data_IF_023719097355
#
_entry.id   IF_023719097355
#
_cell.length_a   1.000
_cell.length_b   1.000
_cell.length_c   1.000
_cell.angle_alpha   90.00
_cell.angle_beta   90.00
_cell.angle_gamma   90.00
#
_symmetry.space_group_name_H-M   'P 1'
#
loop_
_entity.id
_entity.type
_entity.pdbx_description
1 polymer ?
#
# COMPACT_ATOMS: atom_id res chain seq x y z
N UNK A 1 31.33 -55.49 -8.82
CA UNK A 1 30.53 -53.96 -8.55
C UNK A 1 29.09 -53.74 -9.36
N UNK A 2 27.52 -54.33 -8.51
CA UNK A 2 26.94 -54.36 -9.79
C UNK A 2 25.64 -53.33 -9.71
N UNK A 3 26.06 -52.20 -11.29
CA UNK A 3 25.39 -51.18 -11.56
C UNK A 3 24.11 -51.38 -10.96
N UNK A 4 23.54 -50.02 -10.55
CA UNK A 4 21.72 -50.05 -9.26
C UNK A 4 21.43 -50.09 -11.08
N UNK A 5 20.39 -50.63 -11.17
CA UNK A 5 19.25 -50.58 -12.06
C UNK A 5 18.65 -49.58 -12.61
N UNK A 6 18.57 -49.14 -13.74
CA UNK A 6 18.05 -47.83 -13.99
C UNK A 6 16.48 -46.99 -13.51
N UNK A 7 15.94 -48.02 -12.93
CA UNK A 7 14.66 -48.06 -12.41
C UNK A 7 14.68 -47.79 -10.91
N UNK A 8 16.05 -48.02 -10.31
CA UNK A 8 15.87 -47.42 -8.76
C UNK A 8 17.03 -46.26 -8.70
N UNK A 9 17.44 -45.96 -9.53
CA UNK A 9 18.08 -43.94 -9.73
C UNK A 9 17.22 -43.34 -10.33
N UNK A 10 16.66 -43.79 -11.37
CA UNK A 10 14.75 -43.17 -11.56
C UNK A 10 14.13 -42.43 -10.17
N UNK A 11 13.49 -43.87 -9.43
CA UNK A 11 12.95 -43.53 -8.40
C UNK A 11 13.58 -42.98 -7.30
N UNK A 12 15.00 -42.63 -7.42
CA UNK A 12 15.87 -42.11 -6.39
C UNK A 12 15.84 -40.48 -6.46
N UNK A 13 15.85 -40.29 -8.00
CA UNK A 13 15.90 -38.81 -8.46
C UNK A 13 14.40 -38.27 -8.33
N UNK A 14 13.27 -39.39 -9.29
CA UNK A 14 11.70 -38.50 -8.54
C UNK A 14 11.59 -38.38 -7.08
N UNK A 15 12.24 -39.16 -6.38
CA UNK A 15 11.56 -39.41 -4.70
C UNK A 15 12.54 -37.47 -4.44
N UNK A 16 14.10 -37.44 -5.50
CA UNK A 16 14.70 -36.23 -4.55
C UNK A 16 14.23 -35.03 -5.39
N UNK A 17 13.41 -34.91 -6.34
CA UNK A 17 12.72 -33.92 -7.16
C UNK A 17 11.92 -33.53 -6.79
N UNK A 18 10.59 -34.63 -5.91
CA UNK A 18 9.26 -33.93 -5.74
C UNK A 18 9.52 -33.78 -4.33
N UNK A 19 10.62 -34.43 -3.33
CA UNK A 19 10.75 -33.78 -1.96
C UNK A 19 11.42 -32.09 -2.35
N UNK A 20 12.37 -32.15 -3.62
CA UNK A 20 12.71 -30.39 -3.62
C UNK A 20 11.46 -30.04 -3.64
N UNK A 21 10.63 -29.79 -4.48
CA UNK A 21 9.12 -29.39 -5.00
C UNK A 21 8.46 -28.92 -3.96
N UNK A 22 8.87 -30.13 -3.15
CA UNK A 22 8.20 -29.73 -1.62
C UNK A 22 8.22 -28.99 -0.59
N UNK A 23 9.85 -28.96 -0.42
CA UNK A 23 10.35 -28.29 0.86
C UNK A 23 10.63 -26.86 -0.11
N UNK A 24 10.46 -26.49 -1.34
CA UNK A 24 10.51 -25.29 -1.97
C UNK A 24 8.94 -24.51 -2.22
N UNK A 25 7.94 -25.21 -1.37
CA UNK A 25 6.83 -24.32 -1.67
C UNK A 25 6.76 -23.56 -0.13
N UNK A 26 7.54 -23.35 1.02
CA UNK A 26 7.16 -22.59 2.09
C UNK A 26 8.46 -21.21 1.14
N UNK A 27 9.19 -21.68 0.86
CA UNK A 27 10.32 -20.23 0.39
C UNK A 27 9.35 -19.77 -1.34
N UNK A 28 8.66 -20.57 -2.10
CA UNK A 28 7.58 -19.68 -3.08
C UNK A 28 6.67 -18.95 -2.52
N UNK A 29 6.12 -19.47 -1.17
CA UNK A 29 4.84 -18.55 -0.45
C UNK A 29 5.50 -17.83 0.02
N UNK A 30 6.57 -17.69 0.62
CA UNK A 30 7.46 -16.19 0.89
C UNK A 30 7.94 -15.22 0.24
N UNK A 31 8.39 -15.51 -0.97
CA UNK A 31 8.52 -14.68 -1.71
C UNK A 31 7.67 -14.07 -2.48
N UNK A 32 6.63 -14.90 -3.05
CA UNK A 32 5.11 -14.33 -3.15
C UNK A 32 4.70 -13.19 -2.37
N UNK A 33 4.41 -13.43 -0.87
CA UNK A 33 3.93 -12.85 0.16
C UNK A 33 4.40 -11.94 0.33
N UNK A 34 5.78 -11.73 -0.15
CA UNK A 34 6.95 -10.15 -0.15
C UNK A 34 6.52 -9.31 -0.70
N UNK A 35 5.94 -9.65 -2.08
CA UNK A 35 5.45 -8.85 -3.17
C UNK A 35 3.90 -8.41 -2.81
N UNK A 36 3.08 -9.05 -2.20
CA UNK A 36 2.07 -9.01 -2.25
C UNK A 36 1.65 -7.35 -0.97
N UNK A 37 0.59 -6.69 -1.04
CA UNK A 37 0.20 -5.69 -0.66
C UNK A 37 -0.82 -6.29 0.99
N UNK A 38 -1.36 -5.24 1.92
CA UNK A 38 -2.14 -6.27 3.12
C UNK A 38 -3.30 -6.34 2.90
N UNK A 39 -3.90 -5.77 1.62
CA UNK A 39 -4.83 -5.89 0.88
C UNK A 39 -5.53 -7.78 -0.02
N UNK A 40 -4.18 -7.97 -0.25
CA UNK A 40 -3.85 -9.16 -0.97
C UNK A 40 -3.67 -10.17 0.33
N UNK A 41 -3.39 -9.99 1.48
CA UNK A 41 -2.62 -10.96 2.26
C UNK A 41 -4.00 -11.50 3.19
N UNK A 42 -5.28 -10.95 3.20
CA UNK A 42 -6.23 -11.21 3.79
C UNK A 42 -7.09 -11.50 3.05
N UNK A 43 -7.12 -12.09 1.30
CA UNK A 43 -8.02 -12.96 0.65
C UNK A 43 -8.30 -14.15 0.88
N UNK A 44 -9.69 -14.78 1.00
CA UNK A 44 -9.49 -15.97 1.06
C UNK A 44 -9.14 -16.94 -0.01
N UNK A 45 -8.75 -18.09 0.25
CA UNK A 45 -7.96 -19.18 -0.41
C UNK A 45 -6.45 -18.93 -0.55
N UNK A 46 -6.10 -20.17 -1.50
CA UNK A 46 -4.28 -20.36 -1.86
C UNK A 46 -3.89 -19.59 -2.19
N UNK A 47 -4.33 -18.30 -2.92
CA UNK A 47 -3.44 -16.98 -3.88
C UNK A 47 -1.75 -17.05 -3.90
N UNK A 48 -1.44 -18.50 -4.50
CA UNK A 48 -0.03 -17.90 -4.64
C UNK A 48 0.47 -16.57 -5.45
N UNK A 49 0.13 -16.26 -6.52
CA UNK A 49 0.68 -14.94 -7.07
C UNK A 49 0.44 -13.64 -6.70
N UNK A 50 0.80 -12.50 -6.60
CA UNK A 50 0.19 -11.47 -6.60
C UNK A 50 -0.55 -10.76 -7.69
N UNK A 51 -1.50 -9.89 -7.53
CA UNK A 51 -2.15 -9.09 -8.25
C UNK A 51 -1.45 -8.06 -8.96
N UNK A 52 -1.54 -8.13 -10.22
CA UNK A 52 -0.49 -7.13 -10.87
C UNK A 52 -1.47 -5.88 -10.79
N UNK A 53 -0.65 -4.39 -10.66
CA UNK A 53 -0.68 -2.89 -10.51
C UNK A 53 -1.94 -2.89 -11.65
N UNK A 54 -2.67 -1.72 -11.93
CA UNK A 54 -3.53 -1.90 -12.79
C UNK A 54 -3.55 0.27 -13.19
N UNK A 55 -2.79 0.77 -13.32
CA UNK A 55 -2.37 2.34 -13.48
C UNK A 55 -3.68 2.39 -14.43
N UNK A 56 -4.57 3.44 -14.31
CA UNK A 56 -5.46 4.21 -14.81
C UNK A 56 -5.05 5.35 -15.02
N UNK A 57 -5.59 6.28 -16.02
CA UNK A 57 -5.51 6.89 -16.73
C UNK A 57 -6.40 8.02 -15.84
N UNK A 58 -8.07 7.60 -15.60
CA UNK A 58 -8.55 8.78 -15.15
C UNK A 58 -9.00 7.82 -13.91
N UNK A 59 -9.77 8.94 -12.65
CA UNK A 59 -10.46 8.40 -11.55
C UNK A 59 -11.22 9.61 -11.18
N UNK A 60 -13.12 9.02 -10.85
CA UNK A 60 -13.14 7.38 -10.27
C UNK A 60 -13.07 6.58 -11.19
N UNK A 61 -13.09 5.15 -11.18
CA UNK A 61 -13.12 4.09 -11.59
C UNK A 61 -14.10 2.94 -11.01
N UNK A 62 -14.47 1.79 -11.23
CA UNK A 62 -14.90 0.84 -10.81
C UNK A 62 -13.65 -0.59 -11.36
N UNK A 63 -13.23 -1.00 -9.90
CA UNK A 63 -12.40 -1.93 -9.64
C UNK A 63 -12.79 -3.27 -9.58
N UNK A 64 -13.15 -3.93 -11.05
CA UNK A 64 -13.82 -5.60 -10.90
C UNK A 64 -13.02 -6.73 -10.98
N UNK A 65 -11.73 -6.58 -10.43
CA UNK A 65 -10.93 -7.50 -10.63
C UNK A 65 -11.14 -8.35 -9.30
N UNK A 66 -11.73 -7.94 -8.67
CA UNK A 66 -11.90 -8.90 -7.31
C UNK A 66 -13.43 -9.78 -7.60
N UNK A 67 -14.27 -9.77 -8.35
CA UNK A 67 -14.78 -10.79 -9.13
C UNK A 67 -14.61 -11.15 -10.08
N UNK A 68 -13.49 -11.61 -10.15
CA UNK A 68 -13.41 -13.16 -11.16
C UNK A 68 -12.87 -14.58 -10.54
N UNK A 69 -13.16 -13.79 -9.30
CA UNK A 69 -13.38 -15.40 -7.91
C UNK A 69 -15.15 -15.59 -7.85
N UNK A 70 -15.69 -14.64 -8.66
CA UNK A 70 -17.07 -14.46 -8.37
C UNK A 70 -17.86 -15.24 -9.74
N UNK A 71 -18.75 -16.27 -9.34
CA UNK A 71 -19.27 -17.11 -10.82
C UNK A 71 -20.15 -15.93 -11.55
N UNK A 72 -20.28 -15.79 -12.72
CA UNK A 72 -21.69 -15.27 -13.34
C UNK A 72 -22.91 -15.25 -12.97
N UNK A 73 -23.70 -14.23 -13.13
CA UNK A 73 -24.79 -14.15 -12.99
C UNK A 73 -25.86 -15.01 -13.93
N UNK A 74 -26.28 -16.41 -13.58
CA UNK A 74 -27.17 -17.01 -14.70
C UNK A 74 -28.28 -16.19 -15.64
N UNK A 75 -28.60 -16.21 -16.69
CA UNK A 75 -28.87 -16.04 -17.43
C UNK A 75 -30.69 -14.95 -17.28
N UNK A 76 -31.11 -16.10 -16.52
CA UNK A 76 -32.57 -16.21 -16.26
C UNK A 76 -32.77 -15.05 -15.10
N UNK A 77 -31.27 -15.27 -14.32
CA UNK A 77 -31.45 -14.02 -12.73
C UNK A 77 -30.99 -12.89 -13.45
N UNK A 78 -30.03 -12.98 -14.09
CA UNK A 78 -29.49 -11.48 -14.77
C UNK A 78 -30.08 -9.95 -14.91
N UNK A 79 -31.21 -10.10 -15.77
CA UNK A 79 -32.17 -9.31 -15.45
C UNK A 79 -33.13 -8.95 -14.23
N UNK A 80 -33.70 -9.41 -13.99
CA UNK A 80 -34.79 -9.36 -12.18
C UNK A 80 -34.06 -9.30 -11.49
N UNK A 81 -32.84 -9.80 -11.13
CA UNK A 81 -31.55 -9.40 -10.07
C UNK A 81 -30.86 -8.08 -10.43
N UNK A 82 -30.59 -7.77 -11.36
CA UNK A 82 -30.19 -6.39 -11.99
C UNK A 82 -31.55 -5.35 -11.39
N UNK A 83 -32.04 -5.57 -12.10
CA UNK A 83 -33.68 -4.44 -11.57
C UNK A 83 -33.26 -4.42 -10.10
N UNK A 84 -33.70 -5.03 -9.25
CA UNK A 84 -33.58 -4.72 -8.20
C UNK A 84 -31.82 -4.66 -7.11
N UNK A 85 -31.27 -4.59 -8.09
CA UNK A 85 -29.83 -3.97 -7.46
C UNK A 85 -29.84 -2.16 -7.99
N UNK A 86 -30.47 -2.48 -9.52
CA UNK A 86 -30.77 -0.83 -9.85
C UNK A 86 -31.81 -0.21 -9.03
N UNK A 87 -32.74 -0.53 -8.00
CA UNK A 87 -33.64 0.04 -7.64
C UNK A 87 -33.21 0.58 -6.00
N UNK A 88 -32.51 -0.58 -5.46
CA UNK A 88 -31.90 -0.21 -4.31
C UNK A 88 -30.23 0.71 -4.70
N UNK A 89 -29.71 1.06 -5.72
CA UNK A 89 -28.53 2.00 -6.27
C UNK A 89 -28.77 3.10 -6.12
N UNK A 90 -30.18 3.50 -6.99
CA UNK A 90 -30.44 4.94 -7.08
C UNK A 90 -29.97 5.99 -6.36
N UNK A 91 -29.54 5.91 -4.86
CA UNK A 91 -29.10 6.93 -4.06
C UNK A 91 -27.53 6.35 -4.08
N UNK A 92 -26.93 5.58 -4.05
CA UNK A 92 -26.03 5.27 -3.96
C UNK A 92 -24.62 5.54 -5.01
N UNK A 93 -25.04 5.34 -6.12
CA UNK A 93 -24.54 5.89 -7.72
C UNK A 93 -24.44 6.92 -8.19
N UNK A 94 -23.36 7.19 -8.47
CA UNK A 94 -23.35 9.07 -9.01
C UNK A 94 -24.32 8.91 -9.93
N UNK A 95 -24.83 10.27 -10.64
CA UNK A 95 -25.88 10.28 -11.53
C UNK A 95 -25.06 10.33 -12.59
N UNK A 96 -23.60 10.56 -12.82
CA UNK A 96 -23.43 10.78 -14.05
C UNK A 96 -22.67 9.40 -14.68
N UNK A 97 -22.85 8.26 -13.50
CA UNK A 97 -22.29 7.20 -14.31
C UNK A 97 -23.14 6.05 -14.88
N UNK A 98 -22.99 5.75 -16.09
CA UNK A 98 -23.54 5.29 -16.85
C UNK A 98 -24.16 3.94 -16.41
N UNK A 99 -25.48 3.40 -16.56
CA UNK A 99 -25.64 1.94 -15.43
C UNK A 99 -25.41 0.96 -16.30
N UNK A 100 -25.01 0.79 -17.47
CA UNK A 100 -24.01 -0.17 -18.15
C UNK A 100 -22.46 -0.50 -17.34
N UNK A 101 -22.43 0.58 -16.92
CA UNK A 101 -20.70 0.25 -16.62
C UNK A 101 -20.96 0.09 -15.00
N UNK A 102 -22.10 0.35 -14.49
CA UNK A 102 -21.95 0.01 -12.87
C UNK A 102 -22.91 -1.43 -12.58
N UNK A 103 -23.79 -1.36 -13.34
CA UNK A 103 -24.96 -2.15 -12.97
C UNK A 103 -24.71 -4.11 -13.04
N UNK A 104 -24.21 -4.27 -14.34
CA UNK A 104 -23.43 -5.76 -14.34
C UNK A 104 -22.40 -5.87 -13.08
N UNK A 105 -21.69 -5.12 -13.08
CA UNK A 105 -20.35 -5.82 -11.30
C UNK A 105 -21.14 -5.39 -10.49
N UNK A 106 -22.28 -4.70 -10.33
CA UNK A 106 -22.40 -4.69 -8.96
C UNK A 106 -23.33 -5.74 -8.64
N UNK A 107 -24.59 -6.43 -10.08
CA UNK A 107 -25.29 -7.08 -9.66
C UNK A 107 -24.54 -8.62 -9.75
N UNK A 108 -23.53 -8.86 -10.39
CA UNK A 108 -22.58 -10.01 -9.72
C UNK A 108 -21.92 -10.21 -8.17
N UNK A 109 -21.51 -8.87 -8.09
CA UNK A 109 -21.00 -8.65 -7.10
C UNK A 109 -21.92 -8.89 -5.44
N UNK A 110 -23.34 -8.36 -5.65
CA UNK A 110 -25.01 -8.82 -5.33
C UNK A 110 -24.79 -10.31 -5.37
N UNK A 111 -25.07 -10.63 -6.34
CA UNK A 111 -25.08 -12.19 -6.53
C UNK A 111 -24.46 -13.12 -5.61
N UNK A 112 -22.63 -12.82 -6.07
CA UNK A 112 -22.44 -13.88 -5.02
C UNK A 112 -22.38 -13.57 -3.33
N UNK A 113 -22.42 -12.25 -3.02
CA UNK A 113 -23.20 -11.91 -1.80
C UNK A 113 -24.47 -12.84 -1.14
N UNK A 114 -25.44 -12.80 -1.61
CA UNK A 114 -26.69 -14.08 -1.92
C UNK A 114 -26.24 -15.23 -2.07
N UNK A 115 -25.42 -15.76 -2.69
CA UNK A 115 -25.14 -17.17 -2.79
C UNK A 115 -24.54 -17.59 -1.70
N UNK A 116 -23.48 -16.69 -0.93
CA UNK A 116 -22.71 -17.06 0.48
C UNK A 116 -23.08 -16.70 1.42
N UNK A 117 -24.93 -16.33 1.52
CA UNK A 117 -25.42 -15.92 2.42
C UNK A 117 -26.92 -16.78 2.72
N UNK A 118 -27.05 -17.49 1.31
CA UNK A 118 -28.69 -18.29 0.89
C UNK A 118 -28.01 -19.40 1.06
N UNK A 119 -28.68 -20.62 1.82
CA UNK A 119 -28.60 -21.65 2.00
C UNK A 119 -28.51 -22.33 -0.14
N UNK A 120 -27.71 -23.54 -0.17
CA UNK A 120 -27.52 -24.12 -1.82
C UNK A 120 -29.13 -23.97 -1.94
N UNK A 121 -30.26 -25.08 -1.42
CA UNK A 121 -31.49 -25.31 -1.96
C UNK A 121 -31.96 -24.23 -2.21
N UNK A 122 -31.90 -22.87 -2.22
CA UNK A 122 -32.45 -21.23 -2.51
C UNK A 122 -32.32 -21.34 -3.95
N UNK A 123 -31.52 -22.33 -4.39
CA UNK A 123 -30.74 -21.66 -5.50
C UNK A 123 -31.26 -23.00 -7.01
N UNK A 124 -31.74 -23.82 -6.40
CA UNK A 124 -32.84 -25.34 -7.10
C UNK A 124 -33.49 -24.69 -8.07
N UNK A 125 -34.18 -23.80 -7.64
CA UNK A 125 -35.22 -23.71 -8.52
C UNK A 125 -35.30 -21.83 -8.78
N UNK A 126 -35.17 -21.60 -10.38
CA UNK A 126 -34.99 -19.60 -10.26
C UNK A 126 -36.57 -19.62 -11.09
N UNK A 127 -37.15 -19.49 -9.32
CA UNK A 127 -38.46 -18.71 -9.65
C UNK A 127 -38.74 -17.55 -8.98
N UNK A 128 -40.28 -17.17 -9.38
CA UNK A 128 -40.01 -16.39 -8.97
C UNK A 128 -40.08 -15.72 -7.12
N UNK A 129 -40.01 -16.86 -6.08
CA UNK A 129 -39.90 -17.02 -5.12
C UNK A 129 -38.11 -16.89 -4.69
N UNK A 130 -37.25 -17.10 -5.20
CA UNK A 130 -36.27 -16.81 -5.00
C UNK A 130 -35.36 -15.40 -5.19
N UNK A 131 -36.41 -14.14 -5.82
CA UNK A 131 -36.24 -13.24 -6.24
C UNK A 131 -36.43 -12.05 -4.60
N UNK A 132 -38.40 -12.92 -4.15
CA UNK A 132 -38.55 -13.05 -3.32
C UNK A 132 -37.56 -12.74 -1.85
N UNK A 133 -37.00 -14.36 -1.62
CA UNK A 133 -35.87 -14.64 -0.89
C UNK A 133 -34.27 -13.02 -0.94
N UNK A 134 -34.33 -13.26 -2.14
CA UNK A 134 -32.86 -12.31 -2.42
C UNK A 134 -33.31 -11.07 -2.15
N UNK A 135 -34.57 -10.25 -2.52
CA UNK A 135 -34.70 -9.23 -2.08
C UNK A 135 -35.19 -8.94 -0.34
N UNK A 136 -35.03 -9.96 0.09
CA UNK A 136 -35.94 -10.03 1.49
C UNK A 136 -33.88 -10.05 2.23
N UNK A 137 -32.90 -10.58 1.63
CA UNK A 137 -31.34 -10.80 2.06
C UNK A 137 -30.97 -9.54 1.69
N UNK A 138 -31.24 -8.90 0.89
CA UNK A 138 -30.10 -7.52 0.05
C UNK A 138 -30.94 -6.28 0.66
N UNK A 139 -30.30 -5.12 1.13
CA UNK A 139 -30.74 -3.75 1.13
C UNK A 139 -30.14 -2.55 0.65
N UNK A 140 -30.09 -1.83 0.73
CA UNK A 140 -29.50 -0.76 0.66
C UNK A 140 -28.12 -0.79 0.87
N UNK A 141 -28.07 -0.74 2.51
CA UNK A 141 -26.60 -1.22 2.87
C UNK A 141 -25.61 -1.79 2.51
N UNK A 142 -25.99 -3.27 2.02
CA UNK A 142 -25.22 -3.96 1.46
C UNK A 142 -24.86 -3.45 -0.01
N UNK A 143 -25.42 -2.87 -0.90
CA UNK A 143 -25.38 -2.56 -2.09
C UNK A 143 -24.67 -1.39 -1.73
N UNK A 144 -24.56 -0.66 -0.92
CA UNK A 144 -23.44 0.66 -0.67
C UNK A 144 -22.05 -0.25 -0.54
N UNK A 145 -22.21 -0.90 0.39
CA UNK A 145 -20.94 -1.29 0.66
C UNK A 145 -20.03 -2.34 -0.68
N UNK A 146 -21.10 -3.18 -0.93
CA UNK A 146 -20.69 -3.93 -2.25
C UNK A 146 -20.17 -2.88 -3.34
N UNK A 147 -20.82 -1.40 -3.72
CA UNK A 147 -20.39 -0.54 -4.55
C UNK A 147 -19.57 0.29 -4.38
N UNK A 148 -19.07 0.79 -3.16
CA UNK A 148 -17.99 1.27 -2.26
C UNK A 148 -16.81 0.58 -2.53
N UNK A 149 -16.80 -1.17 -2.49
CA UNK A 149 -15.69 -2.11 -2.52
C UNK A 149 -15.29 -1.90 -3.59
N UNK A 150 -15.74 -1.42 -5.25
CA UNK A 150 -16.07 -1.34 -6.21
C UNK A 150 -15.25 0.03 -6.91
N UNK A 151 -15.67 0.88 -6.62
CA UNK A 151 -15.69 2.23 -6.56
C UNK A 151 -14.28 3.00 -5.91
N UNK A 152 -13.27 2.84 -6.66
CA UNK A 152 -11.99 3.40 -6.80
C UNK A 152 -11.96 5.18 -7.07
N UNK A 153 -11.45 5.65 -6.17
CA UNK A 153 -11.26 7.16 -6.49
C UNK A 153 -10.16 8.00 -5.04
N UNK A 154 -9.08 8.80 -5.55
CA UNK A 154 -8.09 9.19 -4.80
C UNK A 154 -9.07 10.46 -3.78
N UNK A 155 -8.83 9.93 -2.47
CA UNK A 155 -9.17 11.63 -1.53
C UNK A 155 -8.39 12.15 -0.71
N UNK A 156 -8.32 13.52 -0.68
CA UNK A 156 -7.53 14.12 0.46
C UNK A 156 -8.07 14.38 1.64
N UNK A 157 -8.15 13.76 2.54
CA UNK A 157 -8.13 14.56 3.90
C UNK A 157 -8.05 15.28 4.61
N UNK A 158 -7.79 15.61 6.27
CA UNK A 158 -7.41 17.00 6.62
C UNK A 158 -5.55 16.52 6.50
N UNK A 159 -5.00 17.74 6.31
CA UNK A 159 -3.64 17.88 6.63
C UNK A 159 -3.32 18.56 7.78
N UNK A 160 -2.20 17.37 8.62
CA UNK A 160 -2.04 18.10 9.77
C UNK A 160 -0.44 18.57 9.77
N UNK A 161 -0.19 19.64 10.87
CA UNK A 161 1.42 20.07 11.19
C UNK A 161 1.43 19.88 12.46
N UNK A 162 2.55 19.42 12.74
CA UNK A 162 3.22 18.88 14.30
C UNK A 162 4.41 19.49 14.36
N UNK A 163 4.71 20.34 15.06
CA UNK A 163 6.12 21.15 15.75
C UNK A 163 6.68 20.06 16.75
N UNK A 164 8.03 20.66 17.05
CA UNK A 164 9.52 19.30 17.66
C UNK A 164 8.69 19.79 19.10
N UNK A 165 7.94 20.72 19.62
CA UNK A 165 7.40 20.98 21.16
C UNK A 165 6.26 20.44 20.65
N UNK A 166 5.74 19.37 20.26
CA UNK A 166 4.37 18.35 19.89
C UNK A 166 2.90 19.08 19.74
N UNK A 167 3.34 20.50 19.68
CA UNK A 167 1.64 21.40 19.37
C UNK A 167 1.39 20.68 18.03
N UNK A 168 0.23 20.40 17.88
CA UNK A 168 -0.14 19.98 16.50
C UNK A 168 -1.64 21.23 16.23
N UNK A 169 -1.73 21.29 14.73
CA UNK A 169 -2.59 22.36 13.74
C UNK A 169 -3.18 21.76 12.79
N UNK A 170 -4.36 21.27 12.54
CA UNK A 170 -4.94 21.42 11.24
C UNK A 170 -4.58 22.28 10.25
N UNK A 171 -4.18 22.03 9.07
CA UNK A 171 -4.10 23.03 8.24
C UNK A 171 -5.50 23.05 7.41
N UNK A 172 -5.98 24.85 7.02
CA UNK A 172 -6.80 25.10 6.15
C UNK A 172 -8.44 24.81 6.67
N UNK A 173 -8.68 24.75 8.16
CA UNK A 173 -9.50 24.28 8.22
C UNK A 173 -10.83 25.41 7.98
N UNK A 174 -10.62 26.63 7.81
CA UNK A 174 -11.33 27.52 7.15
C UNK A 174 -11.81 27.44 6.49
N UNK A 175 -11.16 26.70 5.22
CA UNK A 175 -11.85 26.55 3.68
C UNK A 175 -12.48 25.15 3.83
N UNK A 176 -13.04 25.07 2.85
CA UNK A 176 -13.53 23.54 2.30
C UNK A 176 -12.18 22.58 1.98
N UNK A 177 -12.46 21.34 1.72
CA UNK A 177 -11.24 20.56 1.59
C UNK A 177 -11.19 20.71 0.53
N UNK A 178 -12.02 20.91 -0.66
CA UNK A 178 -11.56 21.32 -2.59
C UNK A 178 -10.96 22.58 -2.75
N UNK A 179 -10.84 23.32 -1.67
CA UNK A 179 -10.28 24.78 -1.90
C UNK A 179 -9.47 24.70 -0.86
N UNK A 180 -8.77 23.91 -0.19
CA UNK A 180 -8.17 23.93 1.21
C UNK A 180 -6.56 24.28 0.50
N UNK A 181 -6.22 23.41 -1.14
CA UNK A 181 -5.52 23.46 -2.14
C UNK A 181 -5.59 24.15 -3.37
N UNK A 182 -4.78 25.29 -3.98
CA UNK A 182 -5.06 25.71 -4.90
C UNK A 182 -4.77 24.87 -6.02
N UNK A 183 -5.73 24.88 -7.38
CA UNK A 183 -5.42 23.75 -8.23
C UNK A 183 -4.48 24.50 -9.07
N UNK A 184 -3.43 24.03 -9.53
CA UNK A 184 -2.69 24.96 -10.51
C UNK A 184 -3.05 23.82 -11.91
N UNK A 185 -3.68 22.46 -11.92
CA UNK A 185 -3.94 21.97 -13.48
C UNK A 185 -5.71 21.41 -13.07
N UNK A 186 -6.45 22.52 -13.18
CA UNK A 186 -7.88 22.56 -13.79
C UNK A 186 -8.29 21.35 -14.48
N UNK A 187 -7.41 21.32 -15.49
CA UNK A 187 -7.68 20.88 -16.97
C UNK A 187 -6.87 18.98 -16.58
N UNK A 188 -6.92 18.67 -15.65
CA UNK A 188 -6.33 17.28 -15.22
C UNK A 188 -7.18 17.15 -14.30
N UNK A 189 -7.17 17.59 -13.44
CA UNK A 189 -7.87 17.50 -11.81
C UNK A 189 -8.97 18.30 -11.49
N UNK A 190 -10.45 17.76 -11.09
CA UNK A 190 -11.31 18.42 -10.71
C UNK A 190 -11.62 18.07 -8.66
N UNK A 191 -11.67 19.18 -7.91
CA UNK A 191 -11.33 18.46 -6.48
C UNK A 191 -13.45 19.15 -5.83
N UNK A 192 -13.95 17.81 -5.19
CA UNK A 192 -14.93 18.11 -5.47
C UNK A 192 -15.15 17.80 -3.61
N UNK A 193 -16.01 18.43 -2.99
CA UNK A 193 -16.32 18.65 -1.32
C UNK A 193 -16.95 17.11 -1.03
N UNK A 194 -16.67 16.69 -0.15
CA UNK A 194 -16.93 15.07 0.54
C UNK A 194 -16.88 14.86 1.88
N UNK A 195 -17.86 14.21 2.24
CA UNK A 195 -18.08 13.72 3.85
C UNK A 195 -18.34 12.59 4.19
N UNK A 196 -17.47 11.55 5.00
CA UNK A 196 -17.76 10.64 5.56
C UNK A 196 -17.56 9.66 6.84
N UNK A 197 -18.68 9.68 8.11
CA UNK A 197 -18.15 9.29 9.17
C UNK A 197 -17.87 10.31 9.84
N UNK A 198 -18.26 12.09 9.63
CA UNK A 198 -17.79 13.23 10.25
C UNK A 198 -16.36 13.40 9.82
N UNK A 199 -15.71 12.97 8.99
CA UNK A 199 -14.01 13.12 7.91
C UNK A 199 -14.81 14.21 6.48
N UNK A 200 -14.45 15.19 6.35
CA UNK A 200 -14.54 15.94 5.30
C UNK A 200 -13.60 15.65 4.86
N UNK A 201 -13.35 15.15 3.34
CA UNK A 201 -12.10 15.61 2.50
C UNK A 201 -12.83 16.37 0.81
N UNK A 202 -11.54 16.30 0.18
CA UNK A 202 -11.82 16.27 -0.80
C UNK A 202 -11.62 15.22 -2.06
N UNK A 203 -12.76 14.72 -2.41
CA UNK A 203 -12.58 13.79 -3.73
C UNK A 203 -11.98 14.70 -5.27
N UNK A 204 -10.98 13.56 -5.50
CA UNK A 204 -10.03 14.15 -6.78
C UNK A 204 -10.68 13.22 -7.73
N UNK A 205 -11.36 14.15 -8.99
CA UNK A 205 -11.88 13.30 -9.88
C UNK A 205 -10.70 14.01 -11.22
N UNK A 206 -9.56 12.76 -11.83
CA UNK A 206 -8.62 13.39 -12.61
C UNK A 206 -8.47 12.55 -13.83
N UNK A 207 -8.07 13.17 -14.83
CA UNK A 207 -7.93 12.61 -16.45
C UNK A 207 -6.60 12.74 -16.93
N UNK A 208 -5.48 12.11 -16.66
CA UNK A 208 -4.53 11.98 -17.27
C UNK A 208 -3.89 11.89 -18.99
N UNK A 209 -5.33 11.94 -19.41
CA UNK A 209 -5.27 12.23 -20.64
C UNK A 209 -5.20 13.55 -21.19
N UNK A 210 -5.45 14.51 -20.58
CA UNK A 210 -5.57 16.41 -20.35
C UNK A 210 -3.37 16.49 -20.00
N UNK A 211 -3.12 16.21 -19.26
CA UNK A 211 -2.23 15.67 -18.61
C UNK A 211 -1.17 14.71 -17.80
N UNK A 212 0.32 15.09 -17.04
CA UNK A 212 0.71 13.91 -16.79
C UNK A 212 0.97 14.32 -15.52
N UNK A 213 0.74 15.39 -14.55
CA UNK A 213 0.94 16.22 -13.14
C UNK A 213 -0.33 16.43 -12.63
N UNK A 214 -0.82 16.07 -11.38
CA UNK A 214 -1.63 16.93 -10.61
C UNK A 214 -1.31 17.71 -9.48
N UNK A 215 -1.13 19.18 -9.84
CA UNK A 215 0.26 19.90 -8.74
C UNK A 215 -1.03 20.73 -8.21
N UNK A 216 -0.82 20.43 -6.73
CA UNK A 216 -1.92 21.30 -5.63
C UNK A 216 -0.88 22.06 -4.78
N UNK A 217 -1.42 23.81 -4.73
CA UNK A 217 -0.16 24.26 -3.80
C UNK A 217 -0.66 24.91 -2.61
N UNK A 218 -0.67 25.33 -1.91
CA UNK A 218 -0.94 26.46 -0.89
C UNK A 218 -0.37 26.76 0.58
N UNK A 219 -0.22 28.07 0.59
CA UNK A 219 0.11 28.63 1.87
C UNK A 219 -0.53 28.42 2.85
N UNK A 220 -0.13 27.94 4.01
CA UNK A 220 -1.07 27.96 5.25
C UNK A 220 0.23 28.23 6.71
N UNK A 221 -0.78 28.95 7.34
CA UNK A 221 -0.43 29.75 8.85
C UNK A 221 -0.58 28.39 9.51
N UNK A 222 0.93 28.30 10.31
CA UNK A 222 1.09 27.39 11.40
C UNK A 222 0.56 28.27 13.07
N UNK A 223 0.26 27.88 13.74
CA UNK A 223 0.14 28.04 14.50
C UNK A 223 1.14 28.19 15.84
N UNK A 224 2.69 27.99 15.36
CA UNK A 224 3.92 28.19 15.61
C UNK A 224 4.75 28.67 14.69
N UNK A 225 6.35 28.86 15.10
CA UNK A 225 7.08 28.86 14.18
C UNK A 225 7.45 27.94 13.18
N UNK A 226 7.53 28.32 12.05
CA UNK A 226 7.66 27.76 10.49
C UNK A 226 9.35 27.04 11.12
N UNK A 227 10.62 27.48 11.38
CA UNK A 227 11.34 26.42 11.89
C UNK A 227 11.28 25.35 12.72
N UNK A 228 10.26 25.87 13.76
CA UNK A 228 10.20 24.25 14.44
C UNK A 228 9.26 23.05 13.85
N UNK A 229 8.46 23.73 12.65
CA UNK A 229 7.84 22.25 11.62
C UNK A 229 8.59 20.99 12.06
N UNK A 230 8.06 19.89 12.55
CA UNK A 230 8.87 18.83 12.85
C UNK A 230 8.25 17.55 11.39
N UNK A 231 7.05 17.98 11.27
CA UNK A 231 6.15 16.53 10.57
C UNK A 231 4.93 17.11 9.98
N UNK A 232 4.79 16.84 8.47
CA UNK A 232 3.40 17.24 8.06
C UNK A 232 2.60 15.66 7.90
N UNK A 233 1.22 15.64 7.76
CA UNK A 233 0.94 14.50 7.83
C UNK A 233 -0.74 14.31 6.98
N UNK A 234 -0.77 13.99 5.85
CA UNK A 234 -1.84 14.26 4.96
C UNK A 234 -2.43 12.72 5.38
N UNK A 235 -3.79 12.95 5.62
CA UNK A 235 -4.84 11.77 5.64
C UNK A 235 -5.24 11.69 4.06
N UNK A 236 -5.31 10.80 3.08
CA UNK A 236 -5.80 9.72 2.45
C UNK A 236 -6.12 8.54 2.41
N UNK A 237 -7.11 8.97 0.71
CA UNK A 237 -7.39 7.30 0.16
C UNK A 237 -6.86 7.21 -0.51
N UNK A 238 -5.77 6.21 -1.22
CA UNK A 238 -5.46 6.03 -2.41
C UNK A 238 -6.81 5.75 -3.27
N UNK A 239 -6.42 5.19 -4.81
CA UNK A 239 -7.36 4.79 -5.44
C UNK A 239 -6.79 3.54 -5.81
N UNK A 240 -5.68 3.06 -5.47
CA UNK A 240 -5.13 1.90 -5.67
C UNK A 240 -4.11 1.75 -7.86
N UNK A 241 -4.12 3.00 -8.37
CA UNK A 241 -3.76 3.32 -9.46
C UNK A 241 -2.28 3.25 -9.63
N UNK A 242 -1.37 2.98 -8.15
CA UNK A 242 0.14 3.28 -8.39
C UNK A 242 0.80 4.79 -8.46
N UNK A 243 0.12 5.53 -9.09
CA UNK A 243 0.55 6.75 -9.10
C UNK A 243 1.03 7.20 -8.20
N UNK A 244 2.38 8.01 -8.30
CA UNK A 244 3.37 8.85 -7.09
C UNK A 244 3.02 9.82 -7.02
N UNK A 245 2.57 9.96 -5.61
CA UNK A 245 2.45 11.52 -4.49
C UNK A 245 3.44 11.79 -3.93
N UNK A 246 4.07 12.83 -4.54
CA UNK A 246 5.32 13.62 -4.16
C UNK A 246 4.64 14.95 -3.22
N UNK A 247 6.30 15.40 -2.47
CA UNK A 247 5.69 16.71 -1.56
C UNK A 247 7.12 17.37 -1.54
N UNK A 248 6.52 18.35 -1.73
CA UNK A 248 7.69 20.12 -1.67
C UNK A 248 7.28 20.76 -0.71
N UNK A 249 8.13 20.99 0.71
CA UNK A 249 7.35 22.00 1.77
C UNK A 249 8.69 23.37 1.66
N UNK A 250 8.02 24.58 1.81
CA UNK A 250 8.88 25.45 1.95
C UNK A 250 8.92 26.28 3.35
N UNK A 251 9.61 26.13 4.14
CA UNK A 251 9.28 26.42 5.40
C UNK A 251 10.59 27.63 6.19
N UNK A 252 10.58 28.52 6.60
CA UNK A 252 11.54 29.38 7.13
C UNK A 252 12.79 29.86 6.24
N UNK A 253 12.88 29.82 4.65
CA UNK A 253 13.30 30.29 3.73
C UNK A 253 14.27 28.59 3.29
N UNK A 254 13.90 27.79 4.09
CA UNK A 254 14.25 26.52 3.26
C UNK A 254 13.27 25.68 2.55
N UNK A 255 13.69 25.51 1.08
CA UNK A 255 12.94 23.99 0.47
C UNK A 255 13.38 23.06 1.10
N UNK A 256 12.12 21.78 1.14
CA UNK A 256 12.49 20.50 1.12
C UNK A 256 11.35 19.77 0.42
N UNK A 257 12.28 18.95 -0.03
CA UNK A 257 11.79 17.71 -1.18
C UNK A 257 11.75 16.26 0.08
N UNK A 258 10.75 15.49 -0.56
CA UNK A 258 10.32 14.03 -0.04
C UNK A 258 11.75 13.53 -0.56
N UNK A 259 12.76 12.70 0.42
CA UNK A 259 13.38 11.60 -0.10
C UNK A 259 12.55 10.31 -1.30
N UNK A 260 11.41 9.79 -0.82
CA UNK A 260 11.10 9.16 -2.29
C UNK A 260 8.86 9.62 -2.32
N UNK A 261 8.84 9.24 -3.17
CA UNK A 261 7.22 9.50 -4.01
C UNK A 261 6.18 8.62 -3.03
N UNK A 262 5.27 8.83 -2.52
CA UNK A 262 4.54 7.48 -1.85
C UNK A 262 3.89 6.95 -3.26
N UNK A 263 3.44 5.78 -3.18
CA UNK A 263 3.09 4.80 -4.37
C UNK A 263 1.30 5.21 -3.24
N UNK A 264 0.26 5.34 -4.68
CA UNK A 264 -0.35 5.23 -4.48
C UNK A 264 -1.50 3.94 -4.30
N UNK A 265 -0.97 3.46 -3.76
CA UNK A 265 -1.42 1.87 -3.70
C UNK A 265 -2.50 1.58 -2.33
N UNK A 266 -3.32 0.24 -2.73
CA UNK A 266 -4.82 0.04 -2.14
C UNK A 266 -5.56 1.07 -2.02
N UNK A 267 -6.92 0.84 -1.36
CA UNK A 267 -7.44 1.97 -1.57
C UNK A 267 -8.61 1.96 -0.19
N UNK A 268 -7.80 1.83 0.89
CA UNK A 268 -8.25 2.30 2.33
C UNK A 268 -7.81 3.64 3.02
N UNK A 269 -8.54 3.94 3.73
CA UNK A 269 -8.07 5.36 4.11
C UNK A 269 -6.65 5.04 5.27
N UNK A 270 -5.60 6.02 4.99
CA UNK A 270 -4.35 6.07 5.61
C UNK A 270 -3.83 7.23 5.49
N UNK A 271 -2.68 7.19 6.32
CA UNK A 271 -1.93 8.58 7.15
C UNK A 271 -0.85 8.41 6.29
N UNK A 272 0.08 9.09 5.26
CA UNK A 272 1.06 9.57 4.81
C UNK A 272 2.10 10.30 5.95
N UNK A 273 3.03 10.29 6.00
CA UNK A 273 4.15 11.36 7.00
C UNK A 273 5.28 11.58 6.43
N UNK A 274 5.80 13.02 6.63
CA UNK A 274 6.58 13.46 5.98
C UNK A 274 7.27 14.45 7.41
N UNK A 275 8.37 14.12 7.68
CA UNK A 275 9.11 14.59 8.42
C UNK A 275 10.84 15.33 8.14
N UNK A 276 10.73 16.43 8.96
CA UNK A 276 12.19 16.93 8.50
C UNK A 276 13.05 16.12 9.77
N UNK A 277 14.31 16.44 8.77
CA UNK A 277 15.60 15.63 9.86
C UNK A 277 15.72 16.03 10.90
N UNK A 278 15.79 15.07 12.14
CA UNK A 278 15.45 14.83 13.61
C UNK A 278 16.82 14.14 13.80
N UNK A 279 16.46 14.10 15.33
CA UNK A 279 17.45 12.95 16.37
C UNK A 279 16.91 11.41 16.18
N UNK A 280 15.95 11.34 15.51
CA UNK A 280 15.26 9.81 15.20
C UNK A 280 15.78 9.38 14.00
N UNK A 281 15.76 9.75 13.06
CA UNK A 281 16.67 9.57 11.72
C UNK A 281 17.63 8.42 11.97
N UNK A 282 18.50 8.90 13.46
CA UNK A 282 19.88 7.72 13.80
C UNK A 282 19.05 6.98 14.66
N UNK A 283 18.13 6.83 15.57
CA UNK A 283 17.71 5.96 16.09
C UNK A 283 17.20 4.58 15.51
N UNK A 284 17.05 3.36 16.42
CA UNK A 284 16.78 2.29 16.11
C UNK A 284 15.24 2.02 16.25
N UNK A 285 14.34 3.37 16.58
CA UNK A 285 12.90 3.47 16.39
C UNK A 285 12.61 3.21 14.71
N UNK A 286 11.09 2.28 14.70
CA UNK A 286 10.65 2.11 13.58
C UNK A 286 10.19 3.49 12.49
N UNK A 287 10.62 3.77 11.76
CA UNK A 287 10.52 4.89 11.04
C UNK A 287 9.45 4.90 9.89
N UNK A 288 8.22 5.24 10.23
CA UNK A 288 6.73 5.55 9.82
C UNK A 288 6.31 6.56 8.72
N UNK A 289 7.72 7.01 8.58
CA UNK A 289 7.82 8.36 7.82
C UNK A 289 8.68 9.09 7.13
N UNK A 290 8.43 9.54 5.33
CA UNK A 290 9.00 9.84 4.72
C UNK A 290 10.16 10.99 4.90
N UNK A 291 11.19 11.14 4.68
CA UNK A 291 12.02 11.87 5.13
C UNK A 291 11.88 13.31 4.56
N UNK A 292 11.98 14.45 4.64
CA UNK A 292 11.95 15.59 4.51
C UNK A 292 13.80 16.12 4.07
N UNK A 293 14.06 16.30 2.57
CA UNK A 293 15.76 17.04 2.79
C UNK A 293 15.57 17.93 1.91
N UNK A 294 16.57 19.34 2.65
CA UNK A 294 16.96 20.27 2.47
C UNK A 294 17.40 20.18 1.12
N UNK A 295 16.59 21.05 0.18
CA UNK A 295 17.04 21.57 -1.34
C UNK A 295 17.73 22.92 -1.66
N UNK A 296 18.88 22.85 -0.85
CA UNK A 296 20.14 23.82 -1.05
C UNK A 296 19.91 24.45 -2.38
N UNK A 297 19.92 24.54 -3.67
CA UNK A 297 19.62 24.85 -4.45
C UNK A 297 18.56 26.07 -5.14
N UNK A 298 17.76 25.52 -4.28
CA UNK A 298 16.97 26.88 -4.42
C UNK A 298 16.74 28.47 -4.34
N UNK A 299 16.80 29.15 -5.64
CA UNK A 299 16.99 30.94 -4.78
C UNK A 299 15.73 31.37 -4.87
N UNK A 300 14.56 30.54 -5.48
CA UNK A 300 12.83 31.45 -4.86
C UNK A 300 12.46 30.75 -3.83
N UNK A 301 12.74 30.86 -2.46
CA UNK A 301 12.03 29.81 -1.64
C UNK A 301 11.02 30.87 -0.80
N UNK A 302 9.72 30.35 -0.23
CA UNK A 302 8.91 30.92 0.61
C UNK A 302 9.46 31.03 1.94
N UNK A 303 9.42 32.59 2.08
CA UNK A 303 9.72 32.85 3.43
C UNK A 303 8.76 33.89 4.28
N UNK A 304 7.65 33.47 4.70
CA UNK A 304 7.13 34.12 5.44
C UNK A 304 6.55 33.65 7.01
N UNK A 305 7.06 34.48 8.09
CA UNK A 305 6.65 34.13 9.57
C UNK A 305 5.40 33.09 10.01
N UNK A 306 5.75 32.23 10.44
CA UNK A 306 4.50 31.36 10.99
C UNK A 306 3.43 31.15 9.34
N UNK A 307 4.28 30.98 8.46
CA UNK A 307 3.52 30.24 7.74
C UNK A 307 4.04 29.23 6.61
N UNK A 308 3.85 27.82 5.85
CA UNK A 308 4.50 27.27 4.92
C UNK A 308 4.05 26.98 3.88
N UNK A 309 4.19 26.90 2.49
CA UNK A 309 4.21 26.40 1.37
C UNK A 309 4.30 24.85 0.98
N UNK A 310 2.85 24.20 1.40
CA UNK A 310 2.92 22.97 0.48
C UNK A 310 2.77 22.58 -0.81
N UNK A 311 3.09 21.72 -1.79
CA UNK A 311 2.82 21.66 -2.81
C UNK A 311 2.96 20.19 -3.02
N UNK A 312 1.72 19.49 -3.48
CA UNK A 312 1.59 18.16 -3.30
C UNK A 312 1.58 18.07 -5.28
N UNK A 313 2.24 17.10 -5.38
CA UNK A 313 2.38 16.56 -6.81
C UNK A 313 1.94 15.24 -7.19
N UNK A 314 0.71 14.52 -7.42
CA UNK A 314 0.50 13.34 -8.16
C UNK A 314 1.11 13.24 -9.56
N UNK A 315 1.90 12.59 -9.69
CA UNK A 315 2.70 11.91 -10.89
C UNK A 315 1.67 10.49 -12.01
N UNK A 316 1.59 10.62 -13.10
CA UNK A 316 0.87 9.03 -13.89
C UNK A 316 2.23 8.56 -13.55
N UNK A 317 1.89 7.21 -12.64
CA UNK A 317 2.83 5.83 -13.20
C UNK A 317 2.49 5.32 -14.96
N UNK A 318 3.96 4.60 -15.51
CA UNK A 318 3.89 3.64 -16.10
C UNK A 318 3.66 2.54 -16.01
N UNK A 319 2.71 1.33 -16.51
CA UNK A 319 2.72 0.13 -15.96
C UNK A 319 4.17 -0.87 -15.67
N UNK A 320 5.14 -0.50 -16.44
CA UNK A 320 6.46 -1.06 -15.65
C UNK A 320 6.53 -0.16 -14.42
N UNK A 321 6.48 1.07 -14.37
CA UNK A 321 6.71 1.85 -13.20
C UNK A 321 5.40 1.24 -11.88
N UNK A 322 4.69 1.18 -11.85
CA UNK A 322 3.59 0.66 -10.95
C UNK A 322 4.19 -0.86 -10.59
N UNK A 323 4.61 -1.60 -11.67
CA UNK A 323 5.05 -2.68 -11.21
C UNK A 323 6.12 -2.92 -10.36
N UNK A 324 7.15 -2.46 -10.89
CA UNK A 324 8.64 -1.77 -10.10
C UNK A 324 8.48 -1.71 -8.73
N UNK A 325 7.44 -0.49 -8.57
CA UNK A 325 7.29 0.35 -7.20
C UNK A 325 6.33 -0.85 -6.10
N UNK A 326 5.62 -1.82 -6.40
CA UNK A 326 4.97 -2.70 -5.94
C UNK A 326 5.80 -4.02 -5.71
N UNK A 327 7.19 -4.27 -6.52
CA UNK A 327 7.88 -5.52 -5.82
C UNK A 327 8.80 -4.86 -5.19
N UNK A 328 9.02 -3.44 -4.75
CA UNK A 328 10.19 -2.96 -3.87
C UNK A 328 9.66 -2.12 -3.14
N UNK A 329 8.14 -1.88 -2.71
CA UNK A 329 7.48 -1.29 -2.38
C UNK A 329 7.54 -2.25 -0.43
N UNK A 330 7.97 -3.17 -0.37
CA UNK A 330 7.98 -3.83 1.05
C UNK A 330 9.40 -3.81 1.21
N UNK A 331 10.19 -4.14 0.41
CA UNK A 331 11.60 -4.68 0.73
C UNK A 331 12.42 -3.07 0.88
N UNK A 332 11.76 -1.36 0.44
CA UNK A 332 12.47 -0.27 0.59
C UNK A 332 11.64 -0.14 1.84
N UNK A 333 10.11 -0.23 1.99
CA UNK A 333 10.03 0.17 3.63
C UNK A 333 10.80 -0.91 4.70
N UNK A 334 10.98 -2.43 4.50
CA UNK A 334 12.17 -2.76 5.58
C UNK A 334 13.41 -1.81 5.74
N UNK A 335 13.62 -2.38 4.78
CA UNK A 335 15.23 -1.38 4.73
C UNK A 335 15.91 -0.24 5.12
N UNK A 336 14.26 0.48 5.38
CA UNK A 336 14.47 1.83 5.69
C UNK A 336 14.08 1.97 7.09
N UNK A 337 13.01 0.87 7.83
CA UNK A 337 12.34 0.66 8.86
C UNK A 337 13.19 0.56 10.04
N UNK A 338 14.15 -0.24 9.92
CA UNK A 338 15.11 -0.66 10.80
C UNK A 338 16.96 0.28 10.67
N UNK A 339 17.64 0.48 11.14
CA UNK A 339 19.18 0.57 10.75
C UNK A 339 19.79 -0.80 10.33
N UNK A 340 19.00 -1.26 9.20
CA UNK A 340 19.69 -2.43 8.67
C UNK A 340 21.18 -2.71 8.44
N UNK A 341 21.70 -1.92 8.02
CA UNK A 341 23.53 -1.51 7.80
C UNK A 341 23.94 -1.49 8.69
N UNK A 342 23.56 -0.99 9.83
CA UNK A 342 24.12 -0.66 11.01
C UNK A 342 24.47 -1.72 11.59
N UNK A 343 22.73 -2.59 12.08
CA UNK A 343 22.83 -4.06 12.14
C UNK A 343 23.99 -5.21 11.67
N UNK A 344 24.42 -5.41 10.47
CA UNK A 344 24.85 -5.85 9.51
C UNK A 344 26.44 -5.68 9.75
N UNK A 345 26.92 -4.18 9.95
CA UNK A 345 28.20 -4.08 10.28
C UNK A 345 28.63 -4.17 11.63
N UNK A 346 27.54 -4.34 12.88
CA UNK A 346 27.81 -4.87 14.44
C UNK A 346 28.07 -6.38 14.21
N UNK A 347 27.06 -7.02 13.09
CA UNK A 347 26.94 -8.68 13.43
C UNK A 347 28.48 -8.95 12.58
N UNK A 348 29.36 -8.36 11.40
CA UNK A 348 30.24 -8.78 11.03
C UNK A 348 31.03 -8.01 11.66
N UNK A 349 31.15 -7.24 12.35
CA UNK A 349 32.43 -7.12 13.40
C UNK A 349 32.34 -8.20 14.21
N UNK A 350 31.71 -8.03 15.04
CA UNK A 350 31.66 -9.49 16.14
C UNK A 350 32.17 -10.72 15.97
N UNK A 351 31.25 -11.17 14.49
CA UNK A 351 31.96 -12.47 13.64
C UNK A 351 33.65 -12.15 13.72
N UNK A 352 33.67 -11.38 13.28
CA UNK A 352 35.47 -10.98 12.60
C UNK A 352 36.31 -11.22 13.99
N UNK A 353 35.80 -10.15 14.59
CA UNK A 353 36.38 -10.38 16.31
C UNK A 353 36.82 -11.84 16.83
N UNK A 354 35.61 -12.35 16.84
CA UNK A 354 35.36 -13.59 17.90
C UNK A 354 35.93 -15.10 17.03
N UNK A 355 36.01 -14.96 15.63
CA UNK A 355 36.49 -15.84 14.49
C UNK A 355 38.30 -15.90 14.89
N UNK A 356 38.74 -14.43 14.76
CA UNK A 356 40.28 -14.12 15.13
C UNK A 356 40.55 -14.78 16.15
N UNK A 357 40.02 -14.20 17.67
CA UNK A 357 40.45 -14.64 18.94
C UNK A 357 40.57 -15.88 18.78
N UNK A 358 39.33 -16.39 18.52
CA UNK A 358 38.90 -18.00 18.63
C UNK A 358 40.25 -18.72 18.05
N UNK A 359 40.42 -18.67 16.42
CA UNK A 359 41.53 -19.16 15.52
C UNK A 359 42.32 -18.89 16.74
N UNK A 360 43.37 -17.89 17.07
CA UNK A 360 44.32 -17.18 17.63
C UNK A 360 44.49 -18.20 18.60
N UNK A 361 43.13 -17.98 19.73
CA UNK A 361 43.58 -19.08 21.22
C UNK A 361 43.85 -20.61 20.90
N UNK A 362 42.62 -21.19 20.03
CA UNK A 362 42.50 -22.93 19.30
C UNK A 362 44.12 -22.98 18.61
N UNK A 363 44.24 -22.43 18.46
CA UNK A 363 45.92 -22.09 17.31
C UNK A 363 46.91 -22.35 18.24
N UNK A 364 47.09 -21.21 19.20
CA UNK A 364 47.97 -21.26 20.25
C UNK A 364 48.09 -22.55 21.18
N UNK A 365 47.15 -23.20 21.67
CA UNK A 365 46.62 -24.15 22.48
C UNK A 365 47.13 -25.40 21.61
N UNK A 366 46.54 -26.06 20.73
CA UNK A 366 46.53 -27.00 19.55
C UNK A 366 48.40 -26.89 19.86
N UNK A 367 49.33 -25.66 19.21
CA UNK A 367 50.19 -25.87 19.13
C UNK A 367 51.57 -26.37 20.08
N UNK A 368 50.60 -25.86 21.63
CA UNK A 368 51.67 -25.83 22.75
C UNK A 368 51.61 -27.47 23.30
N UNK A 369 49.83 -28.15 22.99
CA UNK A 369 49.94 -29.36 22.77
C UNK A 369 50.63 -30.55 21.81
N UNK A 370 50.63 -30.75 20.79
CA UNK A 370 51.35 -30.88 19.81
C UNK A 370 52.54 -31.00 19.71
N UNK A 371 53.25 -29.91 20.20
CA UNK A 371 54.75 -29.45 20.28
C UNK A 371 55.80 -29.06 21.90
N UNK A 372 55.00 -29.15 22.75
CA UNK A 372 55.66 -29.01 23.88
C UNK A 372 55.30 -30.05 25.23
N UNK A 373 56.13 -30.50 25.70
CA UNK A 373 56.01 -31.69 26.81
C UNK A 373 56.28 -30.75 27.90
N UNK A 374 55.40 -30.86 29.07
CA UNK A 374 55.06 -30.73 30.36
C UNK A 374 54.11 -31.38 31.15
N UNK A 375 54.61 -31.24 32.53
CA UNK A 375 53.88 -32.30 33.27
C UNK A 375 52.41 -31.81 33.42
N UNK A 376 51.70 -32.50 33.44
CA UNK A 376 50.03 -32.80 33.51
C UNK A 376 48.89 -32.90 32.53
N UNK A 377 50.43 -32.97 30.99
CA UNK A 377 49.57 -32.36 29.86
C UNK A 377 48.57 -33.71 29.19
N UNK A 378 48.83 -35.19 29.93
CA UNK A 378 47.56 -36.12 29.40
C UNK A 378 46.60 -36.57 30.65
N UNK A 379 46.55 -35.38 31.42
CA UNK A 379 45.31 -35.49 32.25
C UNK A 379 44.13 -34.61 31.92
N UNK A 380 44.42 -33.64 31.15
CA UNK A 380 43.54 -33.23 30.23
C UNK A 380 43.06 -33.31 28.95
#
# INVERSE_FOLDING_TARGET
MARPKPIRRFLIYALLVGGSIFFSLPFLWMAATSTKVDSELFKPGLNLFPTMPDPKLASPYLDTRHLDDIPRVPADLATPLGDLVAELAQEIVPPGLPRETWLPPLTRAAYGKLRDSLPPESWEKLTEDVLKTCAAAIGTRTIRELFERQHRQLCFGPLRARSAALTESVLGVDATPAERFQNQTPEVVQLTNRSQEAVRYAALSYDYSQGDEIALVQDFDLGFDAAELERLQLYLKPDDTWHELDLTLEAAGVRYRAERVFPLANANWSMVTWQKPGPDDNSTKIKTWILLRADGKASDVFNEPGKIRVALTVRRSSYLNAVGAKFALNYLRVLEHIPFWRYVQVSVFLVLVNVTLTVFACSLIAYAFARLNWPGREFC
#
